data_IF_202283547810
#
_entry.id   IF_202283547810
#
_cell.length_a   1.000
_cell.length_b   1.000
_cell.length_c   1.000
_cell.angle_alpha   90.00
_cell.angle_beta   90.00
_cell.angle_gamma   90.00
#
_symmetry.space_group_name_H-M   'P 1'
#
loop_
_entity.id
_entity.type
_entity.pdbx_description
1 polymer ?
#
# COMPACT_ATOMS: atom_id res chain seq x y z
N UNK A 1 55.69 0.70 9.56
CA UNK A 1 54.45 1.57 9.58
C UNK A 1 53.89 2.75 8.59
N UNK A 2 53.23 2.69 8.33
CA UNK A 2 51.96 1.66 8.47
C UNK A 2 51.27 2.14 7.04
N UNK A 3 50.27 1.06 6.33
CA UNK A 3 49.97 1.60 5.20
C UNK A 3 49.04 2.59 4.74
N UNK A 4 49.45 3.61 3.77
CA UNK A 4 48.21 4.10 3.15
C UNK A 4 47.19 3.69 2.37
N UNK A 5 46.27 3.27 3.14
CA UNK A 5 45.20 2.27 2.61
C UNK A 5 43.55 2.73 1.95
N UNK A 6 43.23 2.55 0.94
CA UNK A 6 42.02 2.57 0.66
C UNK A 6 41.16 4.29 0.45
N UNK A 7 41.49 5.11 -0.65
CA UNK A 7 40.59 6.04 -1.05
C UNK A 7 40.63 5.00 -2.28
N UNK A 8 39.42 4.17 -2.80
CA UNK A 8 38.85 3.31 -3.61
C UNK A 8 37.52 2.96 -3.29
N UNK A 9 36.68 3.38 -4.15
CA UNK A 9 35.39 2.98 -4.87
C UNK A 9 34.02 3.85 -5.25
N UNK A 10 34.48 4.69 -5.93
CA UNK A 10 33.52 5.57 -6.64
C UNK A 10 34.21 4.90 -7.98
N UNK A 11 33.37 4.08 -8.46
CA UNK A 11 33.22 3.89 -10.00
C UNK A 11 32.13 3.26 -10.26
N UNK A 12 31.37 4.36 -10.46
CA UNK A 12 30.56 4.09 -12.07
C UNK A 12 29.64 2.81 -12.24
N UNK A 13 28.61 3.06 -11.65
CA UNK A 13 27.09 2.21 -12.24
C UNK A 13 27.11 3.16 -13.28
N UNK A 14 27.93 2.89 -14.67
CA UNK A 14 27.44 3.87 -15.68
C UNK A 14 26.57 2.75 -17.21
N UNK A 15 25.53 2.18 -16.51
CA UNK A 15 24.83 1.82 -17.70
C UNK A 15 23.79 2.82 -18.13
N UNK A 16 24.64 3.44 -19.75
CA UNK A 16 24.30 4.32 -20.36
C UNK A 16 23.05 3.47 -21.55
N UNK A 17 21.83 4.05 -20.62
CA UNK A 17 20.80 3.64 -21.84
C UNK A 17 20.60 4.88 -21.86
N UNK A 18 20.17 5.01 -23.82
CA UNK A 18 19.62 6.41 -24.28
C UNK A 18 18.34 6.18 -24.14
N UNK A 19 17.76 6.21 -22.91
CA UNK A 19 16.31 6.73 -22.31
C UNK A 19 16.66 8.09 -21.16
N UNK A 20 15.68 8.81 -21.27
CA UNK A 20 15.66 10.54 -20.30
C UNK A 20 14.96 9.66 -19.71
N UNK A 21 16.27 9.92 -18.17
CA UNK A 21 15.96 8.96 -16.96
C UNK A 21 14.73 9.85 -16.43
N UNK A 22 13.51 9.64 -15.39
CA UNK A 22 12.71 10.24 -14.82
C UNK A 22 13.73 10.52 -13.43
N UNK A 23 14.02 11.83 -13.52
CA UNK A 23 14.63 12.58 -12.29
C UNK A 23 13.64 12.98 -12.08
N UNK A 24 13.73 12.30 -10.15
CA UNK A 24 12.55 12.95 -9.43
C UNK A 24 13.53 13.90 -8.07
N UNK A 25 13.42 14.78 -8.26
CA UNK A 25 13.54 15.78 -6.94
C UNK A 25 13.61 14.55 -5.95
N UNK A 26 14.68 14.85 -4.73
CA UNK A 26 14.99 14.35 -3.64
C UNK A 26 13.96 14.60 -2.73
N UNK A 27 13.34 13.65 -2.21
CA UNK A 27 11.87 13.71 -1.71
C UNK A 27 12.54 13.62 0.13
N UNK A 28 11.98 15.22 0.68
CA UNK A 28 12.07 14.90 2.12
C UNK A 28 10.95 15.46 2.82
N UNK A 29 10.78 14.49 4.01
CA UNK A 29 9.63 14.58 4.84
C UNK A 29 8.92 16.16 5.09
N UNK A 30 10.50 16.51 5.80
CA UNK A 30 9.91 18.07 6.35
C UNK A 30 8.82 18.80 5.26
N UNK A 31 9.67 18.65 4.16
CA UNK A 31 8.96 19.45 2.70
C UNK A 31 7.64 19.17 2.94
N UNK A 32 7.34 17.85 2.63
CA UNK A 32 5.91 16.96 2.92
C UNK A 32 5.20 17.48 3.82
N UNK A 33 5.51 17.93 4.81
CA UNK A 33 5.00 18.38 5.99
C UNK A 33 4.53 19.82 5.55
N UNK A 34 5.22 20.39 5.78
CA UNK A 34 5.21 22.04 5.19
C UNK A 34 4.29 22.04 3.48
N UNK A 35 4.01 21.45 3.46
CA UNK A 35 2.73 21.33 1.72
C UNK A 35 1.79 20.93 2.04
N UNK A 36 1.77 20.12 2.97
CA UNK A 36 0.27 19.52 3.86
C UNK A 36 0.13 20.65 4.90
N UNK A 37 0.90 21.48 5.33
CA UNK A 37 0.13 22.28 6.61
C UNK A 37 -0.31 23.61 5.14
N UNK A 38 0.73 23.89 4.41
CA UNK A 38 -0.21 25.42 3.94
C UNK A 38 -1.33 24.60 3.40
N UNK A 39 -1.72 23.56 3.32
CA UNK A 39 -3.00 23.01 2.58
C UNK A 39 -4.24 23.50 3.74
N UNK A 40 -3.58 23.52 4.93
CA UNK A 40 -4.99 23.81 5.87
C UNK A 40 -6.11 22.29 6.07
N UNK A 41 -5.18 21.30 5.67
CA UNK A 41 -6.40 19.79 6.14
C UNK A 41 -6.92 19.97 7.27
N UNK A 42 -7.98 19.10 7.64
CA UNK A 42 -8.76 18.54 8.72
C UNK A 42 -9.12 17.09 8.77
N UNK A 43 -9.25 16.60 9.56
CA UNK A 43 -10.08 15.58 10.06
C UNK A 43 -11.66 14.84 8.84
N UNK A 44 -11.50 14.62 8.52
CA UNK A 44 -12.94 13.92 7.50
C UNK A 44 -12.85 14.59 5.96
N UNK A 45 -11.76 15.23 5.69
CA UNK A 45 -11.64 15.85 4.23
C UNK A 45 -10.85 14.89 3.43
N UNK A 46 -11.12 15.13 2.17
CA UNK A 46 -10.38 14.22 0.84
C UNK A 46 -9.29 15.08 0.25
N UNK A 47 -8.46 14.52 -0.19
CA UNK A 47 -7.23 14.81 -0.14
C UNK A 47 -7.26 14.11 -1.92
N UNK A 48 -7.14 14.74 -2.98
CA UNK A 48 -7.50 14.49 -4.37
C UNK A 48 -5.42 13.67 -4.70
N UNK A 49 -5.88 12.99 -5.57
CA UNK A 49 -4.43 12.17 -6.03
C UNK A 49 -3.31 13.61 -6.50
N UNK A 50 -4.28 14.24 -6.75
CA UNK A 50 -3.31 15.56 -7.75
C UNK A 50 -2.87 16.42 -6.47
N UNK A 51 -3.48 16.41 -5.11
CA UNK A 51 -2.70 17.35 -3.99
C UNK A 51 -1.60 16.43 -3.30
N UNK A 52 -2.22 15.39 -3.05
CA UNK A 52 -1.35 14.20 -2.32
C UNK A 52 -0.08 14.07 -3.98
N UNK A 53 0.33 14.35 -4.93
CA UNK A 53 1.37 14.67 -5.68
C UNK A 53 2.09 15.79 -5.48
N UNK A 54 1.50 16.68 -5.28
CA UNK A 54 2.10 17.64 -4.65
C UNK A 54 2.90 18.00 -3.41
N UNK A 55 1.76 17.36 -2.27
CA UNK A 55 2.32 17.18 -1.16
C UNK A 55 3.57 16.19 -0.98
N UNK A 56 3.57 15.00 -1.96
CA UNK A 56 5.02 14.12 -2.22
C UNK A 56 5.73 14.57 -2.89
N UNK A 57 5.96 15.96 -3.65
CA UNK A 57 6.74 16.28 -4.26
C UNK A 57 7.31 15.65 -5.69
N UNK A 58 6.10 15.04 -6.09
CA UNK A 58 5.97 14.44 -7.45
C UNK A 58 5.73 15.51 -8.28
N UNK A 59 5.91 15.15 -9.61
CA UNK A 59 5.62 16.04 -10.88
C UNK A 59 3.82 15.81 -11.09
N UNK A 60 3.44 17.11 -11.18
CA UNK A 60 2.09 16.91 -11.38
C UNK A 60 1.69 16.24 -12.95
N UNK A 61 2.12 16.49 -13.49
CA UNK A 61 1.71 15.85 -14.84
C UNK A 61 2.26 14.47 -14.82
N UNK A 62 1.51 13.52 -15.44
CA UNK A 62 1.71 11.69 -15.90
C UNK A 62 2.94 12.02 -16.79
N UNK A 63 4.03 11.00 -16.32
CA UNK A 63 4.90 10.94 -17.75
C UNK A 63 4.34 10.16 -19.13
N UNK A 64 3.09 9.68 -19.12
CA UNK A 64 2.81 9.38 -20.38
C UNK A 64 2.86 10.10 -21.48
N UNK A 65 2.38 11.81 -21.10
CA UNK A 65 1.88 12.90 -22.48
C UNK A 65 3.68 13.05 -23.47
N UNK A 66 4.44 12.58 -23.05
CA UNK A 66 5.82 12.86 -24.03
C UNK A 66 6.20 11.74 -24.26
N UNK A 67 6.07 10.52 -24.24
CA UNK A 67 6.78 9.21 -24.09
C UNK A 67 6.44 8.61 -25.03
N UNK A 68 7.00 7.57 -26.13
CA UNK A 68 6.21 6.77 -27.51
C UNK A 68 5.84 5.41 -26.24
N UNK A 69 4.98 5.03 -27.37
CA UNK A 69 4.15 3.79 -26.43
C UNK A 69 5.12 3.05 -25.85
N UNK A 70 5.57 2.33 -26.84
CA UNK A 70 6.86 0.93 -26.50
C UNK A 70 7.25 1.09 -25.10
N UNK A 71 8.01 2.86 -24.41
CA UNK A 71 8.72 3.16 -23.17
C UNK A 71 7.47 3.99 -22.10
N UNK A 72 6.44 4.12 -22.49
CA UNK A 72 5.27 4.90 -21.64
C UNK A 72 5.30 3.45 -20.19
N UNK A 73 5.00 2.59 -20.69
CA UNK A 73 4.64 1.65 -19.68
C UNK A 73 5.80 1.85 -18.75
N UNK A 74 7.14 1.91 -18.73
CA UNK A 74 8.39 1.11 -17.78
C UNK A 74 8.25 2.62 -17.11
N UNK A 75 8.06 3.89 -17.89
CA UNK A 75 7.99 5.29 -17.03
C UNK A 75 6.79 5.37 -15.88
N UNK A 76 5.59 4.96 -16.59
CA UNK A 76 4.20 5.12 -15.60
C UNK A 76 5.09 3.96 -14.56
N UNK A 77 5.25 2.76 -14.37
CA UNK A 77 5.14 2.22 -13.15
C UNK A 77 6.86 2.55 -12.43
N UNK A 78 7.87 3.39 -13.02
CA UNK A 78 8.86 3.89 -12.23
C UNK A 78 8.44 5.26 -11.78
N UNK A 79 6.94 5.68 -11.96
CA UNK A 79 6.48 6.64 -11.20
C UNK A 79 5.46 6.47 -10.15
N UNK A 80 4.73 4.98 -10.90
CA UNK A 80 3.91 4.05 -9.70
C UNK A 80 4.88 3.95 -8.57
N UNK A 81 5.88 3.15 -8.62
CA UNK A 81 6.73 2.86 -7.49
C UNK A 81 6.90 4.01 -6.46
N UNK A 82 7.72 5.17 -7.36
CA UNK A 82 8.16 6.25 -6.72
C UNK A 82 6.90 6.81 -5.50
N UNK A 83 5.75 7.01 -6.53
CA UNK A 83 4.26 7.42 -5.69
C UNK A 83 4.05 6.54 -4.57
N UNK A 84 4.21 5.18 -4.86
CA UNK A 84 3.79 4.25 -3.24
C UNK A 84 4.73 4.38 -2.41
N UNK A 85 6.25 4.71 -2.15
CA UNK A 85 7.21 4.87 -1.43
C UNK A 85 6.72 6.12 -0.72
N UNK A 86 7.23 6.89 -1.63
CA UNK A 86 6.70 8.42 -0.91
C UNK A 86 5.01 8.91 0.12
N UNK A 87 4.50 8.14 -0.56
CA UNK A 87 3.01 8.33 -0.18
C UNK A 87 2.87 7.14 1.69
N UNK A 88 3.78 5.89 1.09
CA UNK A 88 3.92 5.48 2.11
C UNK A 88 5.05 5.90 3.54
N UNK A 89 5.95 6.90 3.06
CA UNK A 89 6.66 7.63 3.91
C UNK A 89 5.69 8.62 4.79
N UNK A 90 5.21 9.88 3.86
CA UNK A 90 4.40 10.57 4.07
C UNK A 90 3.23 9.70 5.52
N UNK A 91 2.52 8.89 4.94
CA UNK A 91 1.65 8.07 6.04
C UNK A 91 2.73 7.85 7.49
N UNK A 92 3.42 7.48 7.40
CA UNK A 92 4.42 7.65 8.77
C UNK A 92 4.70 9.10 9.87
N UNK A 93 5.07 10.16 8.57
CA UNK A 93 5.16 11.33 9.35
C UNK A 93 3.57 12.15 9.90
N UNK A 94 2.64 11.46 8.80
CA UNK A 94 1.35 12.23 9.59
C UNK A 94 1.16 11.59 10.67
N UNK A 95 1.26 10.52 11.13
CA UNK A 95 1.33 9.78 12.46
C UNK A 95 1.69 10.48 13.64
N UNK A 96 2.61 11.03 13.71
CA UNK A 96 2.97 12.66 14.62
C UNK A 96 1.70 13.14 15.21
N UNK A 97 1.14 13.78 13.67
CA UNK A 97 0.19 14.68 14.07
C UNK A 97 -1.44 14.10 14.23
N UNK A 98 -1.29 13.01 14.31
CA UNK A 98 -2.41 11.70 15.02
C UNK A 98 -3.62 11.62 13.90
N UNK A 99 -2.86 11.99 12.32
CA UNK A 99 -3.79 11.83 11.15
C UNK A 99 -3.44 10.47 10.74
N UNK A 100 -4.54 9.74 10.23
CA UNK A 100 -4.24 8.63 9.45
C UNK A 100 -5.34 8.85 8.09
N UNK A 101 -4.55 8.65 6.94
CA UNK A 101 -4.97 8.28 5.34
C UNK A 101 -5.28 7.09 4.96
N UNK A 102 -6.87 7.39 4.54
CA UNK A 102 -7.17 6.44 3.77
C UNK A 102 -7.47 6.46 2.16
N UNK A 103 -6.65 5.22 1.78
CA UNK A 103 -6.86 5.17 0.06
C UNK A 103 -8.52 4.89 -0.18
N UNK A 104 -8.92 6.34 -1.06
CA UNK A 104 -10.60 5.98 -1.14
C UNK A 104 -10.07 5.72 -2.65
N UNK A 105 -11.04 4.47 -3.28
CA UNK A 105 -10.43 4.25 -4.80
C UNK A 105 -11.52 5.09 -5.82
N UNK A 106 -10.41 5.07 -6.39
CA UNK A 106 -11.18 6.29 -7.66
C UNK A 106 -11.37 7.83 -7.41
N UNK A 107 -11.27 8.46 -6.27
CA UNK A 107 -11.48 9.52 -5.72
C UNK A 107 -10.19 9.82 -5.03
N UNK A 108 -8.87 9.12 -3.87
CA UNK A 108 -8.04 9.74 -3.49
C UNK A 108 -7.56 9.63 -2.64
N UNK A 109 -7.54 10.43 -1.14
CA UNK A 109 -7.50 10.10 -0.07
C UNK A 109 -8.11 10.51 0.92
N UNK A 110 -8.72 10.07 1.96
CA UNK A 110 -9.28 10.50 3.28
C UNK A 110 -8.67 10.60 4.44
N UNK A 111 -8.79 11.89 5.30
CA UNK A 111 -8.14 11.94 6.44
C UNK A 111 -8.95 11.50 7.53
N UNK A 112 -9.24 10.90 8.14
CA UNK A 112 -10.30 9.52 8.83
C UNK A 112 -10.76 10.30 10.21
N UNK A 113 -11.58 10.34 10.75
CA UNK A 113 -11.95 11.45 11.86
C UNK A 113 -11.51 10.48 12.94
N UNK A 114 -10.91 11.08 14.22
CA UNK A 114 -10.94 10.14 14.87
C UNK A 114 -11.41 9.29 15.65
N UNK A 115 -12.73 9.18 15.91
CA UNK A 115 -13.56 8.51 16.21
C UNK A 115 -13.83 7.04 15.27
N UNK A 116 -13.55 6.88 13.70
CA UNK A 116 -13.18 5.89 13.20
C UNK A 116 -11.77 5.74 12.64
N UNK A 117 -10.87 5.81 13.78
CA UNK A 117 -9.92 4.95 13.47
C UNK A 117 -9.71 3.66 13.93
N UNK A 118 -10.24 3.22 15.22
CA UNK A 118 -10.74 2.11 15.49
C UNK A 118 -11.57 1.18 14.49
N UNK A 119 -12.60 1.43 13.94
CA UNK A 119 -13.44 0.75 12.74
C UNK A 119 -12.07 0.84 11.96
N UNK A 120 -11.72 1.84 11.40
CA UNK A 120 -10.56 1.46 10.21
C UNK A 120 -9.58 1.07 10.20
N UNK A 121 -8.39 0.83 11.61
CA UNK A 121 -8.23 -0.57 12.33
C UNK A 121 -8.47 -1.93 12.04
N UNK A 122 -9.60 -2.33 12.55
CA UNK A 122 -10.08 -3.37 12.06
C UNK A 122 -10.31 -4.01 11.28
N UNK A 123 -10.51 -2.97 10.11
CA UNK A 123 -10.92 -2.84 8.77
C UNK A 123 -9.64 -3.30 7.89
N UNK A 124 -8.41 -2.73 8.22
CA UNK A 124 -7.01 -2.79 7.76
C UNK A 124 -6.88 -4.39 8.21
N UNK A 125 -6.69 -4.31 9.46
CA UNK A 125 -6.66 -5.78 9.71
C UNK A 125 -7.04 -6.87 9.37
N UNK A 126 -8.67 -6.68 8.85
CA UNK A 126 -9.43 -7.78 8.21
C UNK A 126 -8.99 -8.08 6.92
N UNK A 127 -8.75 -7.28 6.10
CA UNK A 127 -8.12 -6.80 5.14
C UNK A 127 -6.92 -7.51 4.68
N UNK A 128 -6.23 -7.52 5.18
CA UNK A 128 -4.14 -8.00 5.17
C UNK A 128 -4.82 -9.25 5.78
N UNK A 129 -5.63 -9.94 6.63
CA UNK A 129 -6.10 -11.19 6.72
C UNK A 129 -6.59 -12.10 5.54
N UNK A 130 -7.17 -11.44 4.63
CA UNK A 130 -8.12 -11.91 3.97
C UNK A 130 -7.18 -12.22 2.45
N UNK A 131 -6.38 -10.97 2.37
CA UNK A 131 -5.17 -10.84 1.46
C UNK A 131 -4.57 -12.10 1.34
N UNK A 132 -4.01 -12.38 2.76
CA UNK A 132 -2.81 -13.00 2.94
C UNK A 132 -3.97 -14.52 2.63
N UNK A 133 -4.90 -15.13 2.83
CA UNK A 133 -5.33 -15.92 3.18
C UNK A 133 -5.67 -16.56 1.66
N UNK A 134 -5.86 -15.32 0.66
CA UNK A 134 -6.16 -15.50 -0.62
C UNK A 134 -4.73 -16.52 -1.40
N UNK A 135 -4.08 -14.89 -1.13
CA UNK A 135 -2.47 -15.42 -1.67
C UNK A 135 -2.27 -16.46 -1.16
N UNK A 136 -2.13 -17.08 0.00
CA UNK A 136 -2.14 -18.32 0.61
C UNK A 136 -2.72 -19.88 -0.81
N UNK A 137 -4.00 -19.74 -0.75
CA UNK A 137 -4.56 -20.57 -1.72
C UNK A 137 -4.09 -20.48 -2.58
N UNK A 138 -3.94 -19.12 -3.63
CA UNK A 138 -3.46 -19.21 -5.00
C UNK A 138 -2.39 -19.83 -4.50
N UNK A 139 -1.07 -19.75 -3.86
CA UNK A 139 0.07 -20.38 -4.20
C UNK A 139 -0.09 -22.22 -4.00
N UNK A 140 -1.02 -22.75 -3.13
CA UNK A 140 -1.24 -24.05 -3.09
C UNK A 140 -2.34 -24.24 -3.93
N UNK A 141 -2.92 -23.86 -5.12
CA UNK A 141 -3.43 -24.05 -6.19
C UNK A 141 -2.53 -24.03 -7.55
N UNK A 142 -1.71 -23.58 -7.53
CA UNK A 142 -0.80 -23.07 -8.66
C UNK A 142 0.54 -24.35 -8.53
N UNK A 143 0.61 -25.35 -7.20
CA UNK A 143 1.57 -26.24 -6.96
C UNK A 143 2.11 -27.00 -7.85
N UNK A 144 3.02 -27.72 -8.25
CA UNK A 144 3.01 -28.62 -9.61
C UNK A 144 3.30 -29.70 -8.61
N UNK A 145 2.07 -30.56 -7.88
CA UNK A 145 1.84 -32.01 -7.40
C UNK A 145 2.78 -33.47 -7.83
N UNK A 146 2.59 -33.12 -9.36
CA UNK A 146 3.39 -33.56 -10.16
C UNK A 146 5.13 -34.17 -9.29
N UNK A 147 5.88 -33.05 -9.09
CA UNK A 147 6.88 -33.33 -8.52
C UNK A 147 7.32 -33.03 -7.00
N UNK A 148 5.96 -33.48 -6.34
CA UNK A 148 5.87 -33.80 -5.19
C UNK A 148 6.06 -35.41 -4.99
N UNK A 149 7.17 -35.48 -4.03
CA UNK A 149 6.88 -36.62 -3.29
C UNK A 149 6.24 -37.24 -2.24
N UNK A 150 5.88 -38.59 -2.07
CA UNK A 150 4.59 -39.00 -1.30
C UNK A 150 4.37 -37.90 0.43
N UNK A 151 5.56 -37.80 0.82
CA UNK A 151 5.32 -37.08 2.01
C UNK A 151 4.62 -35.52 1.80
N UNK A 152 5.64 -34.93 0.85
CA UNK A 152 5.09 -33.65 0.69
C UNK A 152 3.81 -32.96 0.13
N UNK A 153 3.13 -34.48 -0.61
CA UNK A 153 1.55 -34.47 -1.07
C UNK A 153 0.87 -34.51 0.00
N UNK A 154 1.42 -35.40 0.63
CA UNK A 154 0.08 -35.84 2.29
C UNK A 154 0.38 -34.11 3.04
N UNK A 155 1.37 -33.58 3.09
CA UNK A 155 1.86 -32.49 3.57
C UNK A 155 0.81 -31.10 3.10
N UNK A 156 1.11 -31.09 1.60
CA UNK A 156 0.67 -30.13 0.82
C UNK A 156 -1.21 -30.71 1.28
N UNK A 157 -1.57 -31.63 0.86
CA UNK A 157 -3.53 -31.71 1.25
C UNK A 157 -3.58 -31.36 2.49
N UNK A 158 -2.60 -31.60 3.74
CA UNK A 158 -3.20 -31.17 5.05
C UNK A 158 -2.76 -29.39 4.91
N UNK A 159 -2.25 -28.93 4.75
CA UNK A 159 -1.97 -27.11 4.78
C UNK A 159 -3.00 -26.75 3.99
N UNK A 160 -3.39 -27.62 2.55
CA UNK A 160 -4.53 -26.72 1.94
C UNK A 160 -6.14 -27.31 2.48
N UNK A 161 -5.93 -28.03 3.43
CA UNK A 161 -7.52 -28.10 3.83
C UNK A 161 -7.32 -27.13 4.99
N UNK A 162 -6.23 -26.72 6.11
CA UNK A 162 -6.15 -26.22 6.74
C UNK A 162 -6.67 -24.41 6.54
N UNK A 163 -5.94 -24.35 5.20
CA UNK A 163 -5.91 -22.71 4.60
C UNK A 163 -7.49 -22.85 4.16
N UNK A 164 -7.92 -23.77 3.66
CA UNK A 164 -9.34 -23.58 3.27
C UNK A 164 -10.50 -23.25 4.61
N UNK A 165 -10.56 -24.47 5.59
CA UNK A 165 -10.93 -23.83 6.94
C UNK A 165 -10.81 -22.89 7.21
N UNK A 166 -9.59 -21.80 7.07
CA UNK A 166 -9.53 -20.84 7.89
C UNK A 166 -10.24 -19.68 6.68
N UNK A 167 -10.26 -19.81 5.88
CA UNK A 167 -11.05 -19.21 4.59
C UNK A 167 -12.23 -18.99 4.72
N UNK A 168 -12.74 -19.96 5.05
CA UNK A 168 -14.49 -20.34 5.66
C UNK A 168 -14.69 -19.31 6.49
N UNK A 169 -14.18 -20.11 8.01
CA UNK A 169 -13.82 -19.39 9.24
C UNK A 169 -14.19 -17.72 8.95
N UNK A 170 -13.44 -16.85 7.82
CA UNK A 170 -13.24 -15.74 7.73
C UNK A 170 -14.68 -15.51 6.88
N UNK A 171 -14.92 -15.76 6.37
CA UNK A 171 -16.15 -15.47 5.40
C UNK A 171 -17.51 -15.24 6.44
N UNK A 172 -17.64 -16.55 6.86
CA UNK A 172 -19.01 -16.58 8.22
C UNK A 172 -18.80 -15.62 9.07
N UNK A 173 -17.12 -15.38 9.70
CA UNK A 173 -16.91 -14.08 10.64
C UNK A 173 -17.33 -13.03 9.74
N UNK A 174 -17.17 -12.09 8.90
CA UNK A 174 -17.42 -11.18 8.13
C UNK A 174 -18.54 -11.11 7.71
N UNK A 175 -19.69 -12.13 7.67
CA UNK A 175 -21.40 -12.25 7.64
C UNK A 175 -21.85 -11.92 8.85
N UNK A 176 -21.14 -12.62 9.68
CA UNK A 176 -21.75 -11.88 11.29
C UNK A 176 -21.52 -10.63 12.05
N UNK A 177 -19.78 -10.21 11.60
CA UNK A 177 -19.61 -8.46 12.17
C UNK A 177 -20.80 -7.78 11.23
N UNK A 178 -20.59 -7.81 10.00
CA UNK A 178 -21.95 -6.99 9.80
C UNK A 178 -23.50 -6.63 9.74
N UNK A 179 -23.52 -8.32 10.07
CA UNK A 179 -25.05 -8.29 10.94
C UNK A 179 -25.23 -8.03 12.15
N UNK A 180 -24.17 -7.69 12.88
CA UNK A 180 -24.00 -7.28 14.16
C UNK A 180 -23.95 -5.72 14.01
N UNK A 181 -23.09 -5.03 13.56
CA UNK A 181 -23.22 -3.55 13.19
C UNK A 181 -24.40 -3.01 12.77
N UNK A 182 -25.07 -3.92 11.75
CA UNK A 182 -26.36 -3.41 11.43
C UNK A 182 -27.64 -3.58 12.21
N UNK A 183 -27.58 -4.32 13.06
CA UNK A 183 -28.13 -4.72 14.77
C UNK A 183 -27.93 -3.55 15.39
N UNK A 184 -27.07 -3.17 15.78
CA UNK A 184 -26.34 -2.05 16.52
C UNK A 184 -27.03 -0.69 16.06
N UNK A 185 -26.96 -0.47 14.76
CA UNK A 185 -27.30 0.85 14.34
C UNK A 185 -28.94 0.70 14.31
N UNK A 186 -29.33 -0.56 14.61
CA UNK A 186 -31.13 -0.47 14.88
C UNK A 186 -31.88 -0.10 15.96
N UNK A 187 -30.93 -0.47 17.02
CA UNK A 187 -31.04 -0.22 18.13
C UNK A 187 -31.27 1.42 18.45
N UNK A 188 -29.96 1.74 18.20
CA UNK A 188 -29.27 3.37 18.51
C UNK A 188 -30.62 3.96 17.43
N UNK A 189 -31.16 3.56 16.89
CA UNK A 189 -32.49 4.31 15.89
C UNK A 189 -33.88 3.88 16.78
N UNK A 190 -34.00 3.46 17.57
CA UNK A 190 -35.35 2.80 18.60
C UNK A 190 -35.05 3.69 20.17
N UNK A 191 -34.30 4.32 20.18
CA UNK A 191 -34.11 5.24 21.57
C UNK A 191 -34.09 6.44 21.41
N UNK A 192 -34.10 7.35 19.75
CA UNK A 192 -34.52 8.24 19.75
C UNK A 192 -36.00 8.39 19.39
#
# INVERSE_FOLDING_TARGET
>A
MARRGTAQAQHLCSIKSKGRKMEFDDFTTEEALKRFDSMNYTYGQMVSHYEIRHIVQLPEKLPIHNVPAGKAIKEYEQFSWELLRRVDLFKIVLSERKMVLKNIKGQGFSIIQPNEHTEYAIDLITKGIEKAVKKSQHTLNVTNITLLNTGERSQHAEISAKVSALAEHMTKSADKLGNLAEKQARLERKDD
#
